data_IF_459950965949
#
_entry.id   IF_459950965949
#
_cell.length_a   1.000
_cell.length_b   1.000
_cell.length_c   1.000
_cell.angle_alpha   90.00
_cell.angle_beta   90.00
_cell.angle_gamma   90.00
#
_symmetry.space_group_name_H-M   'P 1'
#
loop_
_entity.id
_entity.type
_entity.pdbx_description
1 polymer ?
#
# COMPACT_ATOMS: atom_id res chain seq x y z
N UNK A 1 5.86 5.35 -20.67
CA UNK A 1 5.62 5.02 -19.36
C UNK A 1 6.07 4.38 -18.56
N UNK A 2 6.17 3.21 -19.08
CA UNK A 2 6.91 1.87 -17.76
C UNK A 2 8.00 2.24 -17.68
N UNK A 3 9.13 2.16 -17.77
CA UNK A 3 10.53 2.64 -17.88
C UNK A 3 10.69 4.17 -16.74
N UNK A 4 10.04 5.20 -17.70
CA UNK A 4 10.01 6.22 -16.14
C UNK A 4 9.37 6.41 -15.05
N UNK A 5 8.05 5.44 -14.88
CA UNK A 5 7.71 5.10 -13.72
C UNK A 5 8.61 4.62 -12.84
N UNK A 6 9.33 3.31 -13.54
CA UNK A 6 10.14 2.55 -12.89
C UNK A 6 11.52 3.61 -12.65
N UNK A 7 12.11 4.20 -13.11
CA UNK A 7 12.94 4.75 -12.88
C UNK A 7 13.05 5.80 -11.78
N UNK A 8 11.78 6.38 -12.08
CA UNK A 8 11.15 7.61 -10.72
C UNK A 8 10.93 7.28 -9.47
N UNK A 9 10.35 6.13 -9.52
CA UNK A 9 9.57 5.07 -8.06
C UNK A 9 11.21 4.49 -7.54
N UNK A 10 12.25 4.07 -8.37
CA UNK A 10 13.29 3.62 -8.02
C UNK A 10 13.78 4.52 -7.44
N UNK A 11 14.52 6.03 -8.11
CA UNK A 11 15.50 6.85 -7.87
C UNK A 11 14.65 7.49 -6.33
N UNK A 12 13.55 8.25 -6.50
CA UNK A 12 13.19 9.25 -5.65
C UNK A 12 12.82 8.21 -4.60
N UNK A 13 12.28 6.83 -4.50
CA UNK A 13 12.07 5.99 -3.52
C UNK A 13 13.67 5.68 -2.69
N UNK A 14 14.84 5.55 -2.94
CA UNK A 14 16.13 5.59 -2.51
C UNK A 14 16.37 6.86 -1.88
N UNK A 15 16.14 7.85 -2.31
CA UNK A 15 16.55 9.14 -2.13
C UNK A 15 15.33 9.65 -0.90
N UNK A 16 14.02 9.00 -0.63
CA UNK A 16 13.38 9.74 0.23
C UNK A 16 12.30 8.59 1.56
N UNK A 17 13.11 7.07 1.04
CA UNK A 17 13.00 6.36 2.64
C UNK A 17 13.54 6.87 4.09
N UNK A 18 15.08 8.15 3.64
CA UNK A 18 15.76 8.86 4.53
C UNK A 18 16.15 7.39 5.63
N UNK A 19 16.18 6.26 5.38
CA UNK A 19 16.93 5.44 6.32
C UNK A 19 15.43 4.92 7.22
N UNK A 20 14.61 5.14 6.97
CA UNK A 20 13.53 4.65 7.80
C UNK A 20 13.01 3.56 7.21
N UNK A 21 13.08 2.72 8.31
CA UNK A 21 12.43 1.12 8.29
C UNK A 21 11.48 1.12 9.57
N UNK A 22 10.30 -0.01 8.88
CA UNK A 22 9.31 -0.24 10.60
C UNK A 22 10.05 -0.61 11.28
N UNK A 23 9.69 0.05 12.56
CA UNK A 23 10.32 -0.61 13.94
C UNK A 23 10.79 -1.78 13.73
N UNK A 24 12.03 -1.68 14.95
CA UNK A 24 12.05 -2.95 14.88
C UNK A 24 11.01 -4.12 15.78
N UNK A 25 10.93 -5.46 15.85
CA UNK A 25 11.85 -6.47 15.26
C UNK A 25 11.64 -6.42 13.58
N UNK A 26 10.67 -5.60 13.01
CA UNK A 26 10.00 -5.44 11.97
C UNK A 26 10.70 -5.17 10.56
N UNK A 27 11.97 -4.83 11.12
CA UNK A 27 12.46 -3.85 10.40
C UNK A 27 13.24 -3.49 8.77
N UNK A 28 12.63 -4.37 7.78
CA UNK A 28 13.08 -4.79 6.83
C UNK A 28 11.78 -3.87 5.59
N UNK A 29 10.85 -3.11 6.02
CA UNK A 29 9.66 -3.04 5.39
C UNK A 29 10.03 -1.11 5.44
N UNK A 30 10.62 -0.37 4.32
CA UNK A 30 10.64 0.90 4.49
C UNK A 30 9.69 1.88 4.30
N UNK A 31 10.08 2.97 5.04
CA UNK A 31 8.82 4.12 4.79
C UNK A 31 9.04 3.80 3.13
N UNK A 32 7.70 4.54 2.76
CA UNK A 32 8.22 3.99 0.89
C UNK A 32 6.65 5.42 0.67
N UNK A 33 6.99 6.58 0.85
CA UNK A 33 6.40 7.96 0.62
C UNK A 33 6.09 8.03 -0.64
N UNK A 34 7.08 7.41 -1.83
CA UNK A 34 7.44 7.13 -2.91
C UNK A 34 6.09 6.57 -4.10
N UNK A 35 5.47 5.86 -3.32
CA UNK A 35 4.51 5.33 -3.87
C UNK A 35 3.48 6.10 -4.72
N UNK A 36 3.17 7.14 -4.01
CA UNK A 36 2.73 8.08 -5.29
C UNK A 36 2.96 7.87 -6.47
N UNK A 37 3.74 8.15 -6.94
CA UNK A 37 4.73 8.44 -8.41
C UNK A 37 3.88 6.75 -9.15
N UNK A 38 4.00 5.87 -9.06
CA UNK A 38 3.31 4.23 -9.49
C UNK A 38 1.93 4.55 -9.62
N UNK A 39 1.22 5.12 -8.03
CA UNK A 39 -0.08 5.34 -7.88
C UNK A 39 -0.71 6.45 -9.39
N UNK A 40 0.20 7.73 -9.54
CA UNK A 40 -0.30 8.80 -10.04
C UNK A 40 -0.14 7.17 -12.09
N UNK A 41 0.90 7.75 -12.06
CA UNK A 41 1.08 6.51 -13.28
C UNK A 41 -0.05 5.74 -13.42
N UNK A 42 -0.33 4.65 -12.16
CA UNK A 42 -1.32 3.63 -12.64
C UNK A 42 -2.74 4.53 -13.00
N UNK A 43 -2.95 5.53 -12.48
CA UNK A 43 -4.15 6.21 -12.64
C UNK A 43 -4.07 7.38 -14.63
N UNK A 44 -3.12 7.27 -14.80
CA UNK A 44 -2.76 8.44 -15.83
C UNK A 44 -2.97 7.28 -17.35
N UNK A 45 -1.55 6.51 -17.16
CA UNK A 45 -1.67 5.59 -18.21
C UNK A 45 -2.52 3.99 -18.10
N UNK A 46 -2.94 3.83 -16.89
CA UNK A 46 -3.78 2.38 -16.82
C UNK A 46 -2.57 1.90 -16.14
N UNK A 47 -3.25 0.17 -15.94
CA UNK A 47 -3.09 -0.94 -14.75
C UNK A 47 -1.51 -1.60 -15.06
N UNK A 48 -1.30 -1.41 -16.58
CA UNK A 48 -0.29 -2.34 -17.09
C UNK A 48 1.16 -1.57 -16.60
N UNK A 49 1.02 0.31 -17.05
CA UNK A 49 1.85 1.22 -16.59
C UNK A 49 2.04 0.87 -15.31
N UNK A 50 1.28 1.14 -14.39
CA UNK A 50 1.18 1.57 -12.89
C UNK A 50 1.89 0.30 -12.16
N UNK A 51 1.48 -1.20 -12.71
CA UNK A 51 1.81 -2.25 -12.18
C UNK A 51 3.05 -2.62 -12.28
N UNK A 52 3.28 -2.64 -13.65
CA UNK A 52 5.02 -3.22 -14.17
C UNK A 52 5.88 -2.09 -13.80
N UNK A 53 5.58 -0.86 -13.72
CA UNK A 53 6.94 0.03 -13.44
C UNK A 53 6.87 0.38 -12.40
N UNK A 54 6.04 -0.06 -11.38
CA UNK A 54 6.05 0.20 -9.82
C UNK A 54 7.15 -1.29 -9.62
N UNK A 55 6.80 -2.59 -9.69
CA UNK A 55 7.79 -3.71 -9.99
C UNK A 55 8.78 -4.29 -10.16
N UNK A 56 9.51 -2.97 -11.38
CA UNK A 56 10.50 -3.38 -11.94
C UNK A 56 11.57 -2.15 -11.27
N UNK A 57 10.42 -0.80 -10.53
CA UNK A 57 11.07 0.24 -9.72
C UNK A 57 11.57 -0.53 -8.69
N UNK A 58 10.33 -1.17 -7.63
CA UNK A 58 10.81 -1.74 -6.25
C UNK A 58 12.27 -2.73 -6.49
N UNK A 59 12.01 -3.40 -7.34
CA UNK A 59 13.15 -4.38 -8.17
C UNK A 59 14.44 -3.89 -7.46
N UNK A 60 14.69 -2.50 -8.52
CA UNK A 60 16.28 -2.14 -8.72
C UNK A 60 16.27 -1.51 -7.40
N UNK A 61 15.12 -0.88 -6.75
CA UNK A 61 15.50 -0.27 -5.23
C UNK A 61 15.43 -1.46 -3.97
N UNK A 62 15.20 -2.47 -4.18
CA UNK A 62 15.50 -3.54 -3.03
C UNK A 62 16.63 -4.02 -3.19
N UNK A 63 17.32 -4.49 -5.12
CA UNK A 63 18.36 -4.86 -4.79
C UNK A 63 19.81 -4.19 -4.54
N UNK A 64 19.59 -2.43 -4.45
CA UNK A 64 20.20 -1.16 -3.84
C UNK A 64 20.39 -1.50 -2.18
N UNK A 65 18.78 -1.68 -1.71
CA UNK A 65 18.89 -1.67 -0.47
C UNK A 65 18.97 -2.92 0.38
N UNK A 66 18.64 -3.94 -0.23
CA UNK A 66 18.83 -4.87 0.68
C UNK A 66 19.25 -6.79 -0.12
N UNK A 67 19.62 -6.25 -1.55
CA UNK A 67 20.63 -7.30 -1.95
C UNK A 67 19.89 -8.52 -2.49
N UNK A 68 18.53 -9.15 -1.69
CA UNK A 68 17.77 -9.67 -2.05
C UNK A 68 16.89 -10.56 -2.86
N UNK A 69 17.32 -10.81 -3.90
CA UNK A 69 16.59 -11.05 -5.10
C UNK A 69 15.42 -11.95 -4.60
N UNK A 70 15.50 -12.79 -4.55
CA UNK A 70 14.53 -14.06 -3.86
C UNK A 70 13.09 -13.20 -3.14
N UNK A 71 13.62 -12.75 -2.04
CA UNK A 71 12.96 -11.67 -1.04
C UNK A 71 12.01 -10.62 -1.82
N UNK A 72 13.02 -9.85 -2.69
CA UNK A 72 12.20 -9.01 -3.57
C UNK A 72 11.29 -9.92 -4.77
N UNK A 73 11.38 -10.76 -5.32
CA UNK A 73 10.71 -11.06 -6.40
C UNK A 73 9.70 -11.68 -5.88
N UNK A 74 9.79 -12.44 -4.88
CA UNK A 74 8.64 -13.27 -4.18
C UNK A 74 7.49 -12.31 -3.44
N UNK A 75 8.18 -10.78 -3.25
CA UNK A 75 7.50 -10.20 -2.01
C UNK A 75 7.02 -8.80 -2.87
N UNK A 76 8.19 -8.31 -2.61
CA UNK A 76 8.44 -6.52 -3.09
C UNK A 76 7.73 -6.58 -4.41
N UNK A 77 8.37 -7.32 -5.65
CA UNK A 77 8.17 -7.29 -7.09
C UNK A 77 6.31 -7.41 -7.13
N UNK A 78 5.84 -8.82 -6.34
CA UNK A 78 4.24 -9.13 -6.42
C UNK A 78 3.61 -8.05 -5.76
N UNK A 79 3.80 -7.83 -4.57
CA UNK A 79 2.93 -6.34 -3.91
C UNK A 79 3.14 -5.69 -5.07
N UNK A 80 3.85 -5.25 -5.16
CA UNK A 80 4.07 -4.01 -5.85
C UNK A 80 2.70 -3.74 -7.19
N UNK A 81 3.28 -4.74 -8.14
CA UNK A 81 3.02 -5.44 -9.06
C UNK A 81 1.21 -5.41 -9.05
N UNK A 82 0.43 -6.34 -7.96
CA UNK A 82 -1.10 -6.21 -8.12
C UNK A 82 -1.47 -5.07 -7.42
N UNK A 83 -0.66 -4.43 -6.25
CA UNK A 83 -1.13 -3.27 -5.86
C UNK A 83 -1.76 -2.10 -6.93
N UNK A 84 -0.48 -1.72 -7.40
CA UNK A 84 -0.52 -0.43 -8.19
C UNK A 84 -1.39 -1.19 -9.93
N UNK A 85 -1.28 -2.61 -10.02
CA UNK A 85 -2.56 -2.92 -10.75
C UNK A 85 -3.50 -2.18 -10.80
N UNK A 86 -4.06 -3.20 -9.57
CA UNK A 86 -5.23 -2.75 -9.04
C UNK A 86 -6.04 -1.76 -9.01
N UNK A 87 -4.82 -0.67 -8.04
CA UNK A 87 -5.38 0.79 -8.28
C UNK A 87 -5.58 1.40 -9.78
N UNK A 88 -5.11 1.38 -10.65
CA UNK A 88 -4.56 1.64 -12.45
C UNK A 88 -6.35 1.38 -13.09
N UNK A 89 -6.60 -0.03 -12.75
CA UNK A 89 -8.29 -0.80 -12.93
C UNK A 89 -9.12 -0.20 -12.40
N UNK A 90 -8.86 0.09 -10.99
CA UNK A 90 -9.91 1.01 -10.20
C UNK A 90 -10.35 2.16 -10.85
N UNK A 91 -9.45 3.17 -10.55
CA UNK A 91 -9.22 4.31 -10.69
C UNK A 91 -9.92 4.84 -11.68
N UNK A 92 -10.14 4.06 -13.03
CA UNK A 92 -10.83 4.26 -14.41
C UNK A 92 -12.33 3.95 -14.25
N UNK A 93 -12.77 2.96 -13.05
CA UNK A 93 -14.45 2.96 -12.90
C UNK A 93 -15.13 4.04 -12.35
N UNK A 94 -15.90 3.60 -12.26
CA UNK A 94 -17.63 4.82 -11.81
C UNK A 94 -17.33 4.32 -10.32
N UNK A 95 -17.27 4.48 -8.76
CA UNK A 95 -17.67 3.85 -7.80
C UNK A 95 -18.73 4.14 -7.13
N UNK A 96 -19.43 2.59 -7.44
CA UNK A 96 -21.30 2.67 -6.65
C UNK A 96 -20.88 2.89 -5.50
N UNK A 97 -21.26 3.65 -4.68
CA UNK A 97 -21.35 3.94 -3.23
C UNK A 97 -22.33 2.51 -2.33
N UNK A 98 -22.59 2.34 -2.97
CA UNK A 98 -23.39 0.45 -2.68
C UNK A 98 -22.27 -0.42 -2.91
N UNK A 99 -21.36 -0.42 -3.24
CA UNK A 99 -20.31 -1.11 -2.69
C UNK A 99 -19.37 -1.06 -1.47
N UNK A 100 -19.25 -0.09 -0.76
CA UNK A 100 -18.53 0.65 0.05
C UNK A 100 -18.89 0.01 1.27
N UNK A 101 -19.70 -0.76 2.00
CA UNK A 101 -19.77 -1.38 2.78
C UNK A 101 -19.14 -2.67 2.83
N UNK A 102 -19.08 -3.07 1.83
CA UNK A 102 -17.81 -4.84 1.50
C UNK A 102 -16.27 -4.21 2.05
N UNK A 103 -16.40 -3.18 1.68
CA UNK A 103 -15.04 -2.38 1.48
C UNK A 103 -14.17 -2.48 2.92
N UNK A 104 -15.52 -1.40 3.70
CA UNK A 104 -16.09 -0.84 5.60
C UNK A 104 -15.47 -2.27 6.14
N UNK A 105 -16.19 -3.37 5.92
CA UNK A 105 -16.36 -5.11 6.34
C UNK A 105 -15.08 -5.66 6.15
N UNK A 106 -14.16 -5.53 5.29
CA UNK A 106 -12.74 -6.42 5.06
C UNK A 106 -12.49 -5.66 6.08
N UNK A 107 -12.26 -4.15 6.28
CA UNK A 107 -11.63 -3.83 6.89
C UNK A 107 -11.69 -3.82 8.62
N UNK A 108 -13.18 -3.23 8.91
CA UNK A 108 -13.58 -4.24 10.32
C UNK A 108 -13.04 -5.62 10.59
N UNK A 109 -12.69 -6.48 9.98
CA UNK A 109 -12.38 -7.90 9.63
C UNK A 109 -10.57 -7.85 9.88
N UNK A 110 -9.67 -6.99 9.07
CA UNK A 110 -8.72 -6.84 9.37
C UNK A 110 -8.45 -6.42 11.29
N UNK A 111 -8.99 -5.16 11.82
CA UNK A 111 -9.19 -4.55 12.90
C UNK A 111 -9.15 -5.88 13.81
N UNK A 112 -10.17 -6.64 14.02
CA UNK A 112 -10.65 -7.99 14.74
C UNK A 112 -9.21 -8.70 14.93
N UNK A 113 -8.97 -9.25 13.58
CA UNK A 113 -7.96 -10.72 13.17
C UNK A 113 -6.52 -9.64 13.96
N UNK A 114 -6.32 -8.33 13.75
CA UNK A 114 -5.21 -7.76 13.89
C UNK A 114 -4.67 -7.59 15.50
N UNK A 115 -6.15 -7.32 16.70
CA UNK A 115 -6.14 -7.42 18.01
C UNK A 115 -6.25 -8.44 18.30
N UNK A 116 -7.38 -9.68 17.89
CA UNK A 116 -7.16 -10.99 18.05
C UNK A 116 -5.67 -11.41 18.30
N UNK A 117 -4.77 -11.26 17.09
CA UNK A 117 -3.33 -11.34 16.62
C UNK A 117 -2.55 -11.31 18.28
N UNK A 118 -2.45 -9.97 18.52
CA UNK A 118 -1.85 -9.02 19.36
C UNK A 118 -2.34 -9.81 20.70
N UNK A 119 -3.21 -10.19 20.88
CA UNK A 119 -4.02 -11.03 22.12
C UNK A 119 -3.49 -12.06 22.03
N UNK A 120 -3.18 -12.85 21.31
CA UNK A 120 -3.00 -14.62 21.30
C UNK A 120 -1.50 -14.35 21.35
N UNK A 121 -0.99 -14.07 21.01
CA UNK A 121 0.70 -13.82 21.37
C UNK A 121 1.27 -13.09 22.23
N UNK A 122 0.20 -12.46 23.43
CA UNK A 122 1.21 -11.58 24.38
C UNK A 122 2.33 -11.46 24.70
N UNK A 123 2.78 -12.81 25.04
CA UNK A 123 4.15 -12.97 26.12
C UNK A 123 5.32 -12.46 24.99
N UNK A 124 5.10 -12.86 23.20
CA UNK A 124 5.96 -12.11 22.37
C UNK A 124 5.86 -10.77 22.10
N UNK A 125 4.69 -10.33 22.32
CA UNK A 125 4.63 -9.24 21.46
C UNK A 125 5.19 -8.35 23.07
N UNK A 126 5.29 -8.36 23.72
CA UNK A 126 5.96 -7.58 24.73
C UNK A 126 7.61 -7.49 24.53
N UNK A 127 8.29 -8.78 24.00
CA UNK A 127 9.80 -8.84 23.54
C UNK A 127 10.02 -8.70 22.51
N UNK A 128 9.28 -8.34 21.63
CA UNK A 128 9.50 -7.61 20.53
C UNK A 128 9.00 -5.74 20.20
N UNK A 129 7.92 -5.44 20.77
CA UNK A 129 7.58 -4.40 20.49
C UNK A 129 8.15 -3.85 21.57
N UNK A 130 8.95 -3.95 22.51
CA UNK A 130 8.64 -3.40 24.11
C UNK A 130 7.88 -2.68 24.36
N UNK A 131 6.41 -2.73 24.11
CA UNK A 131 5.02 -2.13 24.71
C UNK A 131 4.41 -3.35 25.01
N UNK A 132 3.28 -2.35 25.96
CA UNK A 132 2.13 -3.39 26.78
C UNK A 132 1.41 -4.28 25.66
N UNK A 133 0.62 -4.66 25.53
CA UNK A 133 -0.21 -5.07 24.95
C UNK A 133 -1.02 -4.72 24.59
N UNK A 134 -1.57 -3.52 25.85
CA UNK A 134 -2.46 -2.63 25.32
C UNK A 134 -1.74 -1.72 25.26
N UNK A 135 -0.44 -1.63 24.98
CA UNK A 135 -0.33 0.15 23.86
C UNK A 135 0.25 -0.61 22.46
N UNK A 136 0.72 -1.73 22.54
CA UNK A 136 0.35 -2.28 21.01
C UNK A 136 -0.82 -2.34 20.40
N UNK A 137 -2.27 -2.98 21.21
CA UNK A 137 -3.50 -2.59 20.55
C UNK A 137 -3.64 -1.08 20.47
N UNK A 138 -3.59 -0.14 21.24
CA UNK A 138 -3.77 1.48 21.12
C UNK A 138 -3.07 1.84 19.73
N UNK A 139 -1.84 1.32 19.72
CA UNK A 139 -0.68 1.93 18.51
C UNK A 139 -1.36 1.22 17.05
N UNK A 140 -1.96 -0.19 17.30
CA UNK A 140 -2.73 -0.61 15.69
C UNK A 140 -4.19 0.17 15.64
N UNK A 141 -4.81 0.27 16.46
CA UNK A 141 -6.31 0.79 16.29
C UNK A 141 -5.67 2.24 15.88
N UNK A 142 -5.12 3.25 16.90
CA UNK A 142 -4.52 4.44 16.35
C UNK A 142 -4.38 4.73 14.65
N UNK A 143 -3.57 3.47 14.28
CA UNK A 143 -2.60 3.35 12.85
C UNK A 143 -4.12 3.49 11.79
N UNK A 144 -5.07 2.38 12.57
CA UNK A 144 -5.94 1.73 11.31
C UNK A 144 -7.16 3.06 11.54
N UNK A 145 -7.36 3.35 12.60
CA UNK A 145 -8.28 4.40 12.81
C UNK A 145 -7.98 6.11 11.82
N UNK A 146 -6.80 6.48 12.22
CA UNK A 146 -5.98 7.48 11.88
C UNK A 146 -5.82 7.13 10.29
N UNK A 147 -5.92 6.05 9.71
CA UNK A 147 -6.27 5.77 8.33
C UNK A 147 -7.51 6.08 7.80
N UNK A 148 -8.44 5.47 8.13
CA UNK A 148 -9.79 5.74 8.20
C UNK A 148 -10.39 7.00 7.93
N UNK A 149 -9.78 8.07 9.56
CA UNK A 149 -10.31 8.89 8.95
C UNK A 149 -9.92 10.10 7.86
N UNK A 150 -8.54 10.10 7.32
CA UNK A 150 -8.03 10.29 5.88
C UNK A 150 -8.59 9.51 5.29
N UNK A 151 -9.40 8.76 5.11
CA UNK A 151 -9.94 8.45 3.77
C UNK A 151 -10.95 9.15 3.78
N UNK A 152 -12.28 9.29 4.95
CA UNK A 152 -13.39 10.31 5.11
C UNK A 152 -13.05 11.32 4.56
N UNK A 153 -11.99 12.00 5.16
CA UNK A 153 -11.35 13.27 5.12
C UNK A 153 -11.37 13.67 3.56
N UNK A 154 -10.38 12.58 2.85
CA UNK A 154 -10.02 12.97 1.64
C UNK A 154 -11.42 12.45 0.63
N UNK A 155 -12.24 11.79 1.51
CA UNK A 155 -12.99 11.42 0.69
C UNK A 155 -14.73 12.37 0.16
N UNK A 156 -14.58 13.34 1.39
CA UNK A 156 -15.49 14.57 1.50
C UNK A 156 -15.36 15.47 1.21
N UNK A 157 -13.93 15.79 1.51
CA UNK A 157 -13.15 17.14 0.69
C UNK A 157 -13.04 17.12 -0.93
N UNK A 158 -13.05 16.02 -1.12
CA UNK A 158 -12.54 15.91 -2.75
C UNK A 158 -13.89 14.56 -3.30
N UNK A 159 -14.71 15.00 -3.35
CA UNK A 159 -15.72 13.79 -4.41
C UNK A 159 -15.69 13.47 -5.91
N UNK A 160 -14.46 14.52 -6.45
CA UNK A 160 -14.13 14.55 -8.04
C UNK A 160 -13.35 13.23 -7.35
N UNK A 161 -12.32 12.68 -6.56
CA UNK A 161 -11.10 11.71 -6.68
C UNK A 161 -11.45 10.73 -6.07
N UNK A 162 -12.85 10.22 -5.99
CA UNK A 162 -13.35 8.97 -5.58
C UNK A 162 -13.19 8.01 -5.79
N UNK A 163 -13.11 7.59 -6.85
CA UNK A 163 -12.15 6.38 -7.83
C UNK A 163 -11.07 6.54 -7.39
N UNK A 164 -10.29 6.94 -7.64
CA UNK A 164 -8.66 7.18 -7.38
C UNK A 164 -8.62 6.98 -5.43
N UNK A 165 -9.58 7.44 -4.92
CA UNK A 165 -9.34 7.42 -3.58
C UNK A 165 -9.72 6.03 -3.35
N UNK A 166 -10.92 5.57 -3.61
CA UNK A 166 -10.75 4.18 -3.54
C UNK A 166 -9.89 2.82 -4.02
N UNK A 167 -9.85 3.05 -5.18
CA UNK A 167 -8.69 2.41 -5.92
C UNK A 167 -6.93 3.04 -5.12
N UNK A 168 -7.05 3.72 -4.66
CA UNK A 168 -5.85 3.50 -4.13
C UNK A 168 -5.59 2.97 -2.52
N UNK A 169 -6.90 2.61 -1.52
CA UNK A 169 -7.20 2.00 -0.44
C UNK A 169 -7.28 0.85 -1.20
N UNK A 170 -7.60 0.33 -2.14
CA UNK A 170 -7.86 -1.23 -2.16
C UNK A 170 -6.37 -1.75 -2.83
N UNK A 171 -5.75 -0.91 -3.71
CA UNK A 171 -4.91 -1.72 -4.08
C UNK A 171 -3.62 -1.59 -3.57
N UNK A 172 -3.60 -0.77 -2.44
CA UNK A 172 -2.65 -0.41 -1.17
C UNK A 172 -2.74 -1.85 -0.29
N UNK A 173 -4.34 -1.69 -0.16
CA UNK A 173 -4.28 -2.80 1.59
C UNK A 173 -4.43 -4.39 0.37
N UNK A 174 -4.33 -4.65 -0.75
CA UNK A 174 -4.00 -5.89 -1.19
C UNK A 174 -2.26 -5.94 -1.75
N UNK A 175 -1.58 -4.80 -2.38
CA UNK A 175 -0.32 -4.87 -1.98
C UNK A 175 0.14 -5.06 -0.50
N UNK A 176 -0.02 -4.40 0.45
CA UNK A 176 0.17 -4.71 1.65
C UNK A 176 -0.04 -6.53 2.47
N UNK A 177 -1.33 -6.73 2.14
CA UNK A 177 -1.46 -8.10 2.48
C UNK A 177 -0.48 -8.84 1.78
N UNK A 178 -0.21 -8.71 0.48
CA UNK A 178 0.72 -9.50 0.01
C UNK A 178 2.38 -9.34 0.34
N UNK A 179 2.46 -8.30 1.51
CA UNK A 179 4.04 -8.08 1.64
C UNK A 179 3.84 -8.52 3.28
N UNK A 180 2.80 -8.37 3.90
CA UNK A 180 2.23 -8.66 5.43
C UNK A 180 2.96 -10.42 5.36
N UNK A 181 1.88 -11.05 4.71
CA UNK A 181 1.72 -12.43 4.25
C UNK A 181 3.01 -13.61 4.55
N UNK A 182 3.71 -12.28 3.05
CA UNK A 182 4.83 -12.85 1.88
C UNK A 182 5.84 -12.99 3.07
N UNK A 183 6.17 -11.68 4.03
CA UNK A 183 7.12 -11.56 4.88
C UNK A 183 7.48 -12.86 6.01
N UNK A 184 6.03 -13.09 6.59
CA UNK A 184 5.84 -13.81 7.47
C UNK A 184 6.36 -15.43 7.25
N UNK A 185 5.62 -16.11 5.72
CA UNK A 185 5.82 -17.20 4.98
C UNK A 185 6.96 -16.74 5.15
N UNK A 186 8.17 -15.86 4.59
CA UNK A 186 9.20 -15.83 4.02
C UNK A 186 10.04 -16.74 5.27
N UNK A 187 9.69 -16.08 6.55
CA UNK A 187 10.58 -16.27 7.75
C UNK A 187 10.10 -17.90 8.62
N UNK A 188 9.23 -18.63 7.79
CA UNK A 188 9.08 -20.09 7.69
C UNK A 188 10.46 -20.69 7.03
N UNK A 189 10.93 -20.52 6.07
CA UNK A 189 11.95 -20.86 5.63
C UNK A 189 12.99 -20.81 5.47
N UNK A 190 13.26 -19.04 5.65
CA UNK A 190 14.52 -18.57 5.38
C UNK A 190 14.57 -17.42 6.53
N UNK A 191 16.09 -16.68 6.81
CA UNK A 191 16.28 -15.41 7.66
C UNK A 191 15.55 -14.12 6.97
N UNK A 192 15.30 -13.82 7.67
CA UNK A 192 14.42 -12.31 7.48
C UNK A 192 15.80 -11.24 8.26
N UNK A 193 16.55 -11.43 7.93
CA UNK A 193 17.75 -10.56 9.32
C UNK A 193 18.13 -11.87 10.23
N UNK A 194 17.82 -11.57 11.79
CA UNK A 194 18.20 -12.42 12.64
C UNK A 194 16.58 -13.45 12.67
N UNK A 195 15.31 -13.00 12.03
CA UNK A 195 14.33 -13.53 12.21
C UNK A 195 14.11 -14.81 11.78
N UNK A 196 14.13 -16.03 12.42
CA UNK A 196 13.28 -16.86 11.71
C UNK A 196 11.94 -17.67 12.56
N UNK A 197 10.95 -17.99 11.61
CA UNK A 197 9.98 -18.89 12.31
C UNK A 197 9.01 -17.72 12.85
N UNK A 198 9.19 -16.77 12.64
CA UNK A 198 8.10 -15.57 12.81
C UNK A 198 6.83 -15.94 13.37
N UNK A 199 6.06 -15.82 14.49
CA UNK A 199 4.65 -15.73 14.92
C UNK A 199 4.01 -15.09 13.63
N UNK A 200 2.80 -15.77 13.69
CA UNK A 200 1.58 -15.22 12.08
C UNK A 200 1.46 -13.69 12.55
N UNK A 201 1.37 -13.27 13.67
CA UNK A 201 1.11 -11.62 14.12
C UNK A 201 1.90 -10.41 12.94
N UNK A 202 3.29 -10.72 13.34
CA UNK A 202 4.05 -10.19 12.28
C UNK A 202 3.39 -9.59 10.91
N UNK A 203 2.98 -11.03 10.27
CA UNK A 203 2.08 -10.45 8.99
C UNK A 203 1.66 -9.19 9.19
N UNK A 204 0.52 -9.09 10.40
CA UNK A 204 -0.02 -8.03 10.56
C UNK A 204 0.46 -6.55 10.67
N UNK A 205 1.97 -6.99 11.62
CA UNK A 205 2.42 -5.69 11.93
C UNK A 205 3.15 -4.89 10.65
N UNK A 206 3.48 -6.11 9.90
CA UNK A 206 3.91 -5.50 7.91
C UNK A 206 2.92 -5.00 7.28
N UNK A 207 1.48 -5.72 7.78
CA UNK A 207 0.42 -5.15 6.73
C UNK A 207 0.20 -3.53 7.37
N UNK A 208 0.45 -3.09 8.48
CA UNK A 208 -0.39 -1.94 9.20
C UNK A 208 0.98 -1.08 8.56
N UNK A 209 2.41 -1.37 9.05
CA UNK A 209 3.61 -0.51 8.63
C UNK A 209 2.61 -0.11 7.24
N UNK A 210 2.80 -1.49 6.24
CA UNK A 210 3.24 -0.54 4.95
C UNK A 210 2.03 0.00 4.35
N UNK A 211 1.01 -0.01 4.57
CA UNK A 211 -0.45 0.21 4.50
C UNK A 211 -0.62 1.78 4.94
N UNK A 212 -0.06 2.15 6.43
CA UNK A 212 -0.67 3.32 6.85
C UNK A 212 0.25 4.50 6.74
N UNK A 213 1.53 3.94 6.52
CA UNK A 213 3.01 4.68 6.17
C UNK A 213 2.95 5.43 4.61
N UNK A 214 2.47 4.39 3.98
CA UNK A 214 1.80 4.40 2.06
C UNK A 214 0.65 5.22 1.69
N UNK A 215 -0.71 5.23 2.39
CA UNK A 215 -1.75 5.65 2.18
C UNK A 215 -1.89 7.08 2.31
N UNK A 216 -1.50 8.06 3.07
CA UNK A 216 -1.63 9.40 2.97
C UNK A 216 -0.80 9.52 1.89
N UNK A 217 0.22 9.67 1.23
CA UNK A 217 1.13 10.04 0.21
C UNK A 217 0.13 9.96 -1.11
N UNK A 218 -0.56 8.45 -1.09
CA UNK A 218 -1.33 8.40 -2.06
C UNK A 218 -2.74 9.28 -2.06
N UNK A 219 -3.23 9.61 -0.96
CA UNK A 219 -4.22 10.35 -0.99
C UNK A 219 -4.22 11.96 -0.49
N UNK A 220 -3.03 12.58 -0.10
CA UNK A 220 -2.77 13.93 -0.24
C UNK A 220 -2.35 14.53 -1.47
N UNK A 221 -1.00 13.56 -1.97
CA UNK A 221 -0.62 14.53 -3.33
C UNK A 221 -1.27 13.57 -4.31
N UNK A 222 -1.59 12.52 -4.59
CA UNK A 222 -2.27 11.86 -5.59
C UNK A 222 -2.86 13.21 -6.34
N UNK A 223 -4.36 13.03 -5.70
CA UNK A 223 -5.04 14.30 -6.92
C UNK A 223 -4.44 15.83 -7.30
N UNK A 224 -3.69 16.28 -6.12
CA UNK A 224 -3.45 17.80 -6.83
C UNK A 224 -1.88 16.96 -7.66
N UNK A 225 -1.53 16.29 -8.02
CA UNK A 225 -0.60 15.35 -9.20
C UNK A 225 -1.57 15.26 -10.04
N UNK A 226 -2.47 14.75 -10.11
CA UNK A 226 -3.25 14.66 -11.43
C UNK A 226 -4.15 15.67 -11.76
N UNK A 227 -4.90 16.51 -11.01
CA UNK A 227 -5.05 17.75 -11.55
C UNK A 227 -4.24 18.11 -11.97
N UNK A 228 -2.89 18.24 -11.94
CA UNK A 228 -1.96 19.26 -12.57
C UNK A 228 -1.60 18.69 -13.73
N UNK A 229 -1.47 17.26 -14.10
CA UNK A 229 -1.39 16.43 -15.22
C UNK A 229 -2.60 16.53 -16.19
N UNK A 230 -3.54 16.68 -15.51
CA UNK A 230 -5.42 16.80 -16.38
C UNK A 230 -5.13 18.42 -17.00
N UNK A 231 -4.77 19.57 -16.38
CA UNK A 231 -4.87 20.48 -16.83
C UNK A 231 -3.56 20.73 -17.65
N UNK A 232 -2.46 20.22 -17.91
CA UNK A 232 -1.73 20.32 -18.50
C UNK A 232 -1.50 19.60 -19.73
N UNK A 233 -2.22 18.14 -19.97
CA UNK A 233 -2.75 17.25 -20.69
C UNK A 233 -4.21 16.76 -20.40
N UNK A 234 -4.87 17.59 -20.96
CA UNK A 234 -6.51 17.27 -21.22
C UNK A 234 -6.93 16.41 -22.00
N UNK A 235 -6.17 15.50 -22.81
CA UNK A 235 -6.62 14.48 -23.30
C UNK A 235 -6.76 12.98 -22.68
N UNK A 236 -5.49 13.11 -21.70
CA UNK A 236 -5.71 12.15 -20.21
C UNK A 236 -6.84 11.83 -19.40
N UNK A 237 -7.64 12.94 -19.44
CA UNK A 237 -8.77 13.08 -18.73
C UNK A 237 -9.39 11.20 -18.68
N UNK A 238 -10.06 10.98 -18.24
CA UNK A 238 -10.24 9.88 -18.23
C UNK A 238 -12.24 9.88 -18.50
N UNK A 239 -12.15 9.76 -19.64
CA UNK A 239 -13.24 9.56 -20.92
C UNK A 239 -14.81 9.06 -19.89
N UNK A 240 -15.40 10.18 -19.93
CA UNK A 240 -16.92 9.62 -18.95
C UNK A 240 -17.65 8.57 -20.44
N UNK A 241 -17.63 7.59 -20.07
CA UNK A 241 -18.78 6.86 -20.78
C UNK A 241 -19.86 7.25 -20.82
N UNK A 242 -19.76 8.05 -21.88
CA UNK A 242 -21.83 8.32 -22.41
C UNK A 242 -22.31 7.20 -22.21
N UNK A 243 -23.37 6.93 -20.97
CA UNK A 243 -24.42 5.20 -21.02
C UNK A 243 -24.65 5.64 -22.41
N UNK A 244 -24.46 4.37 -23.47
CA UNK A 244 -25.53 4.37 -24.75
C UNK A 244 -26.63 3.60 -24.30
N UNK A 245 -27.19 4.73 -24.23
CA UNK A 245 -28.97 5.07 -23.94
C UNK A 245 -29.22 4.74 -25.58
N UNK A 246 -28.83 3.36 -26.45
CA UNK A 246 -29.02 2.87 -27.45
C UNK A 246 -28.98 1.01 -27.46
N UNK A 247 -29.72 1.20 -27.02
CA UNK A 247 -30.33 -0.84 -27.38
C UNK A 247 -31.31 -1.19 -26.43
#
# INVERSE_FOLDING_TARGET
MTAINAALYAAVGIMTYFGIFAPPPVGIVRFWPVVVIPGVFAALFGPWVGGIGAALGIFVSDMVVHGNVLLSISVGVTSNFVGFYLLGYIAKKEINLKKLPLVLAIGALTIVGGVFSIMYYQSETFGFTGLSTTDSILLFLGAIGGSYLLIIVVAYLWPQWRSYGVASVIGLGVGSAIIGFGLWAWTQFFYLGELLNAPFYFSLLWFVWTFTTEIPFLLLLGPPILKACYKAYPHLMPQKKEADNRR
#
